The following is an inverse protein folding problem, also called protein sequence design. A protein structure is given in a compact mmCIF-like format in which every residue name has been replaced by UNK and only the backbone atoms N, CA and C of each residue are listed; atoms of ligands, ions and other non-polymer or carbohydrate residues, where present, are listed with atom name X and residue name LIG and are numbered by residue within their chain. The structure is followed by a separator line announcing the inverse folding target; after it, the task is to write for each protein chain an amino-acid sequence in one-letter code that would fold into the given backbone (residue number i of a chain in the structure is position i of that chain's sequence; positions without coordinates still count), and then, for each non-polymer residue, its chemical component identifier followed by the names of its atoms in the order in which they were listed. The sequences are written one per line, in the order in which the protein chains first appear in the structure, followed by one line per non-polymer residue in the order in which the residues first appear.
data_IF_661805235486
#
_entry.id   IF_661805235486
#
_cell.length_a   1.000
_cell.length_b   1.000
_cell.length_c   1.000
_cell.angle_alpha   90.00
_cell.angle_beta   90.00
_cell.angle_gamma   90.00
#
_symmetry.space_group_name_H-M   'P 1'
#
loop_
_entity.id
_entity.type
_entity.pdbx_description
1 polymer ?
#
# COMPACT_ATOMS: atom_id res chain seq x y z
N UNK A 1 -68.43 -84.60 41.95
CA UNK A 1 -68.98 -84.02 41.69
C UNK A 1 -70.16 -84.50 43.16
N UNK A 2 -69.45 -84.05 44.41
CA UNK A 2 -70.34 -84.38 45.38
C UNK A 2 -71.89 -84.76 45.37
N UNK A 3 -72.01 -85.72 46.09
CA UNK A 3 -73.70 -86.50 45.76
C UNK A 3 -73.68 -85.61 47.42
N UNK A 4 -74.49 -84.49 47.34
CA UNK A 4 -74.98 -83.50 48.56
C UNK A 4 -76.08 -84.76 49.38
N UNK A 5 -75.91 -85.17 50.27
CA UNK A 5 -76.77 -85.54 51.33
C UNK A 5 -77.77 -85.25 51.19
N UNK A 6 -78.86 -86.13 51.04
CA UNK A 6 -80.50 -85.32 50.69
C UNK A 6 -80.83 -85.41 52.31
N UNK A 7 -81.44 -84.45 53.21
CA UNK A 7 -81.52 -85.12 54.20
C UNK A 7 -82.39 -85.56 54.43
N UNK A 8 -83.16 -86.08 55.77
CA UNK A 8 -84.29 -87.00 55.72
C UNK A 8 -85.41 -85.60 56.40
N UNK A 9 -86.13 -85.61 56.11
CA UNK A 9 -87.66 -84.93 56.52
C UNK A 9 -88.62 -85.44 57.20
N UNK A 10 -88.81 -84.37 58.14
CA UNK A 10 -89.72 -85.38 59.11
C UNK A 10 -91.50 -85.27 58.63
N UNK A 11 -91.46 -83.69 57.84
CA UNK A 11 -92.83 -83.62 57.05
C UNK A 11 -92.57 -83.51 55.83
N UNK A 12 -93.10 -84.02 54.59
CA UNK A 12 -93.65 -83.36 53.52
C UNK A 12 -93.44 -81.58 53.19
N UNK A 13 -94.05 -80.91 54.22
CA UNK A 13 -94.15 -79.66 54.66
C UNK A 13 -92.36 -78.94 54.33
N UNK A 14 -91.66 -79.85 55.62
CA UNK A 14 -90.10 -79.68 55.70
C UNK A 14 -89.35 -79.93 54.64
N UNK A 15 -89.45 -80.90 53.56
CA UNK A 15 -89.32 -81.19 52.33
C UNK A 15 -89.39 -80.55 51.03
N UNK A 16 -90.66 -79.83 51.13
CA UNK A 16 -90.91 -78.53 50.33
C UNK A 16 -90.06 -77.22 50.37
N UNK A 17 -89.97 -76.99 51.65
CA UNK A 17 -89.48 -76.02 52.28
C UNK A 17 -87.70 -75.68 52.23
N UNK A 18 -87.28 -76.94 52.49
CA UNK A 18 -85.81 -77.39 52.43
C UNK A 18 -85.48 -77.02 50.82
N UNK A 19 -86.43 -77.41 49.48
CA UNK A 19 -86.07 -77.74 48.51
C UNK A 19 -86.41 -76.34 47.71
N UNK A 20 -87.20 -75.62 48.82
CA UNK A 20 -87.65 -74.18 47.81
C UNK A 20 -85.92 -73.34 48.44
N UNK A 21 -86.12 -73.40 49.75
CA UNK A 21 -84.84 -72.65 50.04
C UNK A 21 -83.56 -72.79 49.72
N UNK A 22 -83.01 -74.48 48.84
CA UNK A 22 -81.62 -74.74 48.26
C UNK A 22 -82.02 -74.23 46.73
N UNK A 23 -83.42 -74.22 46.12
CA UNK A 23 -83.71 -73.71 44.92
C UNK A 23 -83.44 -71.30 45.05
N UNK A 24 -83.97 -71.55 45.93
CA UNK A 24 -83.71 -69.73 46.14
C UNK A 24 -82.48 -69.30 46.47
N UNK A 25 -81.61 -70.04 47.26
CA UNK A 25 -80.02 -70.57 47.22
C UNK A 25 -79.25 -70.26 46.02
N UNK A 26 -79.90 -71.82 45.02
CA UNK A 26 -79.10 -71.44 43.88
C UNK A 26 -79.13 -70.35 43.12
N UNK A 27 -80.49 -69.66 42.87
CA UNK A 27 -80.70 -68.69 42.20
C UNK A 27 -80.10 -67.69 42.93
N UNK A 28 -79.74 -67.25 43.55
CA UNK A 28 -79.39 -65.79 44.26
C UNK A 28 -77.57 -66.18 44.00
N UNK A 29 -76.94 -67.23 44.32
CA UNK A 29 -75.60 -67.79 43.68
C UNK A 29 -75.54 -67.90 42.40
N UNK A 30 -76.65 -68.37 41.18
CA UNK A 30 -76.20 -68.07 40.40
C UNK A 30 -76.24 -66.52 39.01
N UNK A 31 -76.90 -65.79 40.50
CA UNK A 31 -77.57 -64.36 39.86
C UNK A 31 -76.45 -63.43 40.73
N UNK A 32 -75.69 -63.90 41.62
CA UNK A 32 -74.48 -63.37 42.08
C UNK A 32 -73.08 -63.69 41.08
N UNK A 33 -73.16 -64.93 41.03
CA UNK A 33 -71.76 -65.30 39.85
C UNK A 33 -72.16 -64.96 38.28
N UNK A 34 -73.05 -64.28 37.81
CA UNK A 34 -73.45 -63.97 36.66
C UNK A 34 -73.48 -62.36 36.91
N UNK A 35 -73.52 -61.74 37.63
CA UNK A 35 -72.83 -60.11 38.50
C UNK A 35 -71.57 -59.87 38.11
N UNK A 36 -71.24 -60.78 38.99
CA UNK A 36 -69.72 -60.70 39.39
C UNK A 36 -69.00 -60.77 37.56
N UNK A 37 -69.21 -62.24 36.80
CA UNK A 37 -69.04 -62.21 35.52
C UNK A 37 -68.94 -60.76 34.71
N UNK A 38 -70.33 -60.36 35.10
CA UNK A 38 -70.39 -58.56 34.11
C UNK A 38 -69.36 -57.98 34.85
N UNK A 39 -69.10 -57.64 36.05
CA UNK A 39 -68.05 -56.66 35.99
C UNK A 39 -66.48 -57.17 36.08
N UNK A 40 -66.54 -58.16 35.75
CA UNK A 40 -65.09 -58.98 35.13
C UNK A 40 -64.90 -58.56 34.17
N UNK A 41 -66.03 -58.58 33.11
CA UNK A 41 -65.88 -58.37 31.56
C UNK A 41 -66.14 -56.60 31.32
N UNK A 42 -66.30 -56.18 32.18
CA UNK A 42 -66.52 -54.99 31.76
C UNK A 42 -64.97 -54.28 32.58
N UNK A 43 -64.77 -54.86 33.67
CA UNK A 43 -63.43 -54.20 34.22
C UNK A 43 -61.83 -54.70 32.76
N UNK A 44 -62.14 -55.84 32.71
CA UNK A 44 -61.49 -56.13 31.10
C UNK A 44 -61.07 -55.06 29.68
N UNK A 45 -62.31 -55.22 29.45
CA UNK A 45 -63.02 -53.67 28.43
C UNK A 45 -62.17 -52.81 29.50
N UNK A 46 -62.57 -52.10 30.05
CA UNK A 46 -62.07 -50.91 30.88
C UNK A 46 -60.23 -50.84 30.79
N UNK A 47 -60.01 -52.00 31.25
CA UNK A 47 -58.29 -52.45 31.47
C UNK A 47 -57.88 -51.89 29.81
N UNK A 48 -58.23 -52.82 28.50
CA UNK A 48 -58.33 -53.10 27.45
C UNK A 48 -58.29 -51.29 26.53
N UNK A 49 -59.40 -50.51 27.11
CA UNK A 49 -59.24 -49.38 26.41
C UNK A 49 -58.37 -48.40 26.98
N UNK A 50 -57.90 -48.57 28.21
CA UNK A 50 -56.84 -48.13 28.69
C UNK A 50 -55.51 -47.96 28.41
N UNK A 51 -55.16 -49.26 27.84
CA UNK A 51 -54.18 -50.40 27.10
C UNK A 51 -54.00 -49.24 25.66
N UNK A 52 -55.34 -49.44 24.83
CA UNK A 52 -55.11 -48.74 23.85
C UNK A 52 -55.02 -47.50 23.57
N UNK A 53 -55.13 -46.77 24.62
CA UNK A 53 -55.31 -44.96 24.68
C UNK A 53 -53.61 -44.93 24.88
N UNK A 54 -53.20 -45.87 25.51
CA UNK A 54 -51.52 -45.63 25.90
C UNK A 54 -50.89 -45.94 24.96
N UNK A 55 -51.04 -47.34 24.28
CA UNK A 55 -50.67 -47.50 22.72
C UNK A 55 -50.47 -46.45 22.01
N UNK A 56 -52.03 -45.67 21.42
CA UNK A 56 -52.63 -44.71 20.61
C UNK A 56 -51.16 -43.63 21.30
N UNK A 57 -51.26 -43.33 21.91
CA UNK A 57 -50.66 -41.78 22.58
C UNK A 57 -48.96 -41.90 22.59
N UNK A 58 -48.16 -43.28 22.69
CA UNK A 58 -47.38 -43.98 22.42
C UNK A 58 -46.77 -43.98 20.88
N UNK A 59 -47.95 -44.07 19.87
CA UNK A 59 -47.64 -44.39 18.58
C UNK A 59 -47.45 -42.69 18.50
N UNK A 60 -48.65 -41.94 18.83
CA UNK A 60 -48.49 -40.42 18.19
C UNK A 60 -47.09 -39.76 18.80
N UNK A 61 -46.74 -39.97 19.93
CA UNK A 61 -45.55 -39.43 20.39
C UNK A 61 -44.18 -40.19 19.58
N UNK A 62 -44.17 -41.69 19.25
CA UNK A 62 -43.13 -41.96 17.86
C UNK A 62 -43.22 -41.27 16.75
N UNK A 63 -44.63 -40.70 15.52
CA UNK A 63 -44.98 -40.47 14.77
C UNK A 63 -44.17 -39.10 14.99
N UNK A 64 -44.30 -38.21 16.03
CA UNK A 64 -43.98 -37.01 16.06
C UNK A 64 -42.57 -36.89 15.98
N UNK A 65 -42.05 -38.05 17.05
CA UNK A 65 -40.27 -38.10 17.07
C UNK A 65 -40.11 -38.33 15.79
N UNK A 66 -40.73 -39.14 14.68
CA UNK A 66 -39.84 -39.50 13.57
C UNK A 66 -40.14 -38.08 12.66
N UNK A 67 -41.24 -37.56 13.00
CA UNK A 67 -41.38 -35.94 11.64
C UNK A 67 -40.13 -34.95 12.15
N UNK A 68 -40.03 -35.15 13.08
CA UNK A 68 -38.79 -33.93 14.00
C UNK A 68 -37.90 -34.41 13.49
N UNK A 69 -37.09 -36.02 13.85
CA UNK A 69 -35.84 -36.13 13.20
C UNK A 69 -35.66 -36.00 12.21
N UNK A 70 -37.00 -36.43 10.98
CA UNK A 70 -36.56 -36.00 9.57
C UNK A 70 -36.66 -34.28 8.86
N UNK A 71 -37.27 -33.68 9.71
CA UNK A 71 -36.83 -32.21 9.74
C UNK A 71 -35.80 -31.45 9.90
N UNK A 72 -35.31 -32.14 11.19
CA UNK A 72 -34.00 -31.71 11.45
C UNK A 72 -32.83 -32.46 10.89
N UNK A 73 -32.64 -33.47 10.05
CA UNK A 73 -32.17 -34.42 9.52
C UNK A 73 -31.89 -32.98 7.87
N UNK A 74 -32.93 -33.39 7.64
CA UNK A 74 -33.19 -32.41 6.33
C UNK A 74 -32.59 -30.89 6.61
N UNK A 75 -32.70 -30.18 7.17
CA UNK A 75 -32.38 -28.90 7.96
C UNK A 75 -30.69 -28.87 8.40
N UNK A 76 -30.12 -30.14 8.68
CA UNK A 76 -28.67 -30.58 8.82
C UNK A 76 -28.32 -30.51 7.54
N UNK A 77 -28.53 -31.30 6.75
CA UNK A 77 -28.04 -31.49 5.05
C UNK A 77 -28.02 -30.40 4.16
N UNK A 78 -29.18 -29.56 4.79
CA UNK A 78 -29.36 -28.46 4.05
C UNK A 78 -28.27 -27.58 4.15
N UNK A 79 -27.66 -27.26 5.41
CA UNK A 79 -26.50 -26.25 6.49
C UNK A 79 -25.57 -26.61 6.11
N UNK A 80 -24.99 -28.55 5.93
CA UNK A 80 -23.87 -29.25 5.16
C UNK A 80 -23.48 -28.74 3.67
N UNK A 81 -24.19 -28.32 3.12
CA UNK A 81 -24.61 -28.27 1.61
C UNK A 81 -24.24 -26.61 1.54
N UNK A 82 -24.80 -25.53 1.95
CA UNK A 82 -24.63 -24.58 2.21
C UNK A 82 -23.58 -24.12 2.51
N UNK A 83 -22.60 -24.78 3.88
CA UNK A 83 -21.52 -24.51 4.48
C UNK A 83 -20.31 -24.47 3.06
N UNK A 84 -20.52 -26.05 2.67
CA UNK A 84 -19.35 -26.55 1.27
C UNK A 84 -19.71 -25.97 0.55
N UNK A 85 -21.13 -25.47 -0.45
CA UNK A 85 -20.89 -24.30 -1.42
C UNK A 85 -19.86 -22.99 -0.94
N UNK A 86 -20.22 -22.20 0.54
CA UNK A 86 -19.73 -21.44 1.06
C UNK A 86 -18.23 -21.66 0.57
N UNK A 87 -17.78 -22.57 0.97
CA UNK A 87 -16.07 -22.98 1.12
C UNK A 87 -15.74 -23.13 -0.36
N UNK A 88 -16.27 -24.02 -0.89
CA UNK A 88 -15.88 -23.50 -2.24
C UNK A 88 -15.65 -22.31 -3.36
N UNK A 89 -16.90 -21.13 -2.54
CA UNK A 89 -16.56 -20.16 -3.28
C UNK A 89 -15.65 -19.19 -2.48
N UNK A 90 -15.55 -19.72 -1.72
CA UNK A 90 -13.95 -18.87 -0.64
C UNK A 90 -12.96 -19.58 -1.15
N UNK A 91 -12.66 -20.62 -1.92
CA UNK A 91 -11.46 -21.17 -2.18
C UNK A 91 -11.17 -20.81 -3.47
N UNK A 92 -12.36 -20.64 -4.61
CA UNK A 92 -12.44 -19.90 -5.62
C UNK A 92 -11.76 -18.74 -5.67
N UNK A 93 -12.28 -17.88 -4.74
CA UNK A 93 -11.85 -16.28 -4.41
C UNK A 93 -10.59 -16.14 -4.18
N UNK A 94 -9.78 -17.41 -3.22
CA UNK A 94 -8.72 -17.37 -2.98
C UNK A 94 -8.15 -17.39 -4.08
N UNK A 95 -7.57 -18.34 -4.87
CA UNK A 95 -7.26 -18.85 -5.96
C UNK A 95 -7.11 -17.56 -7.02
N UNK A 96 -8.54 -17.06 -7.16
CA UNK A 96 -8.74 -15.47 -8.35
C UNK A 96 -7.12 -14.89 -7.63
N UNK A 97 -7.68 -14.60 -6.14
CA UNK A 97 -6.51 -13.32 -5.85
C UNK A 97 -5.44 -13.42 -5.40
N UNK A 98 -5.08 -14.74 -5.25
CA UNK A 98 -3.61 -15.24 -5.55
C UNK A 98 -3.42 -15.46 -7.22
N UNK A 99 -3.96 -15.21 -8.28
CA UNK A 99 -3.31 -15.37 -9.37
C UNK A 99 -2.86 -13.62 -9.61
N UNK A 100 -3.92 -13.22 -9.15
CA UNK A 100 -4.04 -11.58 -9.36
C UNK A 100 -2.59 -10.97 -8.86
N UNK A 101 -2.38 -11.37 -7.52
CA UNK A 101 -1.42 -11.34 -6.69
C UNK A 101 -0.20 -11.74 -7.65
N UNK A 102 0.13 -12.99 -8.47
CA UNK A 102 1.04 -13.75 -8.75
C UNK A 102 0.98 -12.44 -9.97
N UNK A 103 0.43 -12.33 -10.74
CA UNK A 103 0.56 -11.29 -12.13
C UNK A 103 0.89 -9.97 -11.60
N UNK A 104 0.28 -9.42 -10.61
CA UNK A 104 0.91 -7.88 -10.14
C UNK A 104 2.80 -8.20 -10.20
N UNK A 105 2.59 -9.03 -9.18
CA UNK A 105 4.09 -9.37 -8.93
C UNK A 105 5.27 -9.57 -9.91
N UNK A 106 4.83 -10.47 -11.10
CA UNK A 106 5.43 -10.14 -12.42
C UNK A 106 5.43 -9.01 -13.04
N UNK A 107 4.46 -8.06 -12.74
CA UNK A 107 4.24 -6.79 -13.69
C UNK A 107 5.50 -5.70 -13.11
N UNK A 108 5.56 -6.00 -11.74
CA UNK A 108 6.52 -5.10 -10.49
C UNK A 108 7.36 -5.29 -11.19
N UNK A 109 8.08 -6.89 -11.21
CA UNK A 109 9.22 -7.07 -11.74
C UNK A 109 9.90 -6.68 -13.21
N UNK A 110 9.06 -6.96 -13.88
CA UNK A 110 9.17 -6.38 -15.28
C UNK A 110 9.59 -5.16 -15.41
N UNK A 111 8.47 -4.46 -14.81
CA UNK A 111 8.86 -2.73 -14.64
C UNK A 111 9.85 -2.53 -14.22
N UNK A 112 10.54 -3.18 -12.57
CA UNK A 112 11.86 -2.98 -12.14
C UNK A 112 12.95 -3.43 -13.07
N UNK A 113 13.13 -4.72 -14.07
CA UNK A 113 13.83 -4.50 -15.18
C UNK A 113 14.14 -3.34 -15.90
N UNK A 114 12.63 -3.04 -16.49
CA UNK A 114 13.11 -1.71 -17.54
C UNK A 114 13.21 -0.72 -17.38
N UNK A 115 13.10 -0.49 -15.59
CA UNK A 115 13.68 0.76 -15.07
C UNK A 115 15.09 0.67 -14.85
N UNK A 116 15.84 -0.59 -14.67
CA UNK A 116 17.19 -0.67 -14.62
C UNK A 116 18.18 -0.37 -15.76
N UNK A 117 17.02 -0.91 -17.32
CA UNK A 117 17.73 -1.07 -18.40
C UNK A 117 17.19 0.53 -19.20
N UNK A 118 16.72 1.41 -18.43
CA UNK A 118 16.64 2.84 -19.04
C UNK A 118 17.85 3.72 -17.79
N UNK A 119 18.11 2.96 -17.01
CA UNK A 119 19.21 3.91 -16.53
C UNK A 119 20.63 3.66 -17.04
N UNK A 120 20.45 2.53 -16.92
CA UNK A 120 22.00 1.90 -17.84
C UNK A 120 21.98 2.89 -18.99
N UNK A 121 20.74 2.81 -20.50
CA UNK A 121 20.72 3.39 -21.27
C UNK A 121 21.36 5.03 -21.02
N UNK A 122 21.17 5.67 -20.24
CA UNK A 122 20.79 6.85 -19.60
C UNK A 122 22.37 7.08 -19.54
N UNK A 123 22.95 6.34 -18.27
CA UNK A 123 24.59 6.45 -17.76
C UNK A 123 25.21 5.73 -19.86
N UNK A 124 24.90 5.41 -20.77
CA UNK A 124 25.54 5.19 -21.79
C UNK A 124 25.41 6.56 -22.76
N UNK A 125 24.21 7.02 -22.35
CA UNK A 125 23.71 8.78 -23.44
C UNK A 125 24.38 9.69 -22.80
N UNK A 126 25.12 9.92 -21.28
CA UNK A 126 25.56 10.82 -20.67
C UNK A 126 27.35 10.47 -21.08
N UNK A 127 27.28 9.25 -20.98
CA UNK A 127 29.18 8.75 -21.48
C UNK A 127 29.45 9.33 -22.68
N UNK A 128 28.22 9.17 -23.60
CA UNK A 128 28.30 8.96 -25.01
C UNK A 128 28.31 10.90 -25.41
N UNK A 129 27.86 11.44 -24.72
CA UNK A 129 27.84 12.81 -24.61
C UNK A 129 29.25 13.71 -24.05
N UNK A 130 29.27 13.21 -22.73
CA UNK A 130 30.26 13.66 -22.43
C UNK A 130 31.95 13.31 -23.11
N UNK A 131 31.71 12.15 -23.88
CA UNK A 131 33.14 12.05 -25.09
C UNK A 131 33.04 12.81 -26.10
N UNK A 132 31.75 12.97 -26.96
CA UNK A 132 31.43 13.50 -27.54
C UNK A 132 31.94 15.31 -27.34
N UNK A 133 31.58 16.19 -26.25
CA UNK A 133 31.96 17.53 -25.80
C UNK A 133 33.62 17.24 -25.60
N UNK A 134 34.36 16.31 -24.65
CA UNK A 134 35.51 16.48 -25.15
C UNK A 134 36.23 16.43 -26.81
N UNK A 135 35.69 15.86 -27.29
CA UNK A 135 36.39 15.72 -29.05
C UNK A 135 35.90 17.02 -29.67
N UNK A 136 35.13 17.83 -29.45
CA UNK A 136 34.92 19.39 -29.31
C UNK A 136 35.51 19.98 -28.96
N UNK A 137 35.96 20.16 -27.30
CA UNK A 137 37.24 20.67 -27.13
C UNK A 137 38.37 20.67 -27.79
N UNK A 138 38.84 19.44 -28.25
CA UNK A 138 39.94 18.82 -28.68
C UNK A 138 39.95 19.86 -30.07
N UNK A 139 38.84 19.74 -30.87
CA UNK A 139 38.97 20.67 -31.87
C UNK A 139 38.89 21.87 -32.07
N UNK A 140 38.39 22.41 -31.05
CA UNK A 140 38.42 24.02 -30.78
C UNK A 140 39.56 24.42 -30.70
N UNK A 141 40.44 23.37 -29.44
CA UNK A 141 41.58 24.07 -29.55
C UNK A 141 42.85 23.85 -30.40
N UNK A 142 42.40 22.63 -31.42
CA UNK A 142 43.29 23.17 -32.68
C UNK A 142 43.29 23.77 -33.52
N UNK A 143 41.90 24.13 -33.51
CA UNK A 143 41.24 25.51 -34.26
C UNK A 143 42.07 26.72 -33.68
N UNK A 144 42.18 27.15 -32.76
CA UNK A 144 42.61 28.08 -31.86
C UNK A 144 43.95 28.00 -32.24
N UNK A 145 44.86 27.58 -32.40
CA UNK A 145 46.49 27.00 -32.26
C UNK A 145 46.51 27.13 -33.94
N UNK A 146 45.68 27.22 -34.70
CA UNK A 146 45.70 27.05 -36.20
C UNK A 146 45.52 28.59 -36.56
N UNK A 147 44.57 29.38 -36.11
CA UNK A 147 44.30 30.85 -35.98
C UNK A 147 45.84 31.86 -35.22
N UNK A 148 46.11 31.11 -34.01
CA UNK A 148 47.63 31.61 -33.69
C UNK A 148 48.64 31.45 -34.56
N UNK A 149 48.90 30.73 -35.16
CA UNK A 149 49.69 30.13 -36.25
C UNK A 149 49.82 30.93 -37.63
N UNK A 150 48.03 31.12 -37.87
CA UNK A 150 48.20 31.99 -39.43
C UNK A 150 48.06 33.80 -38.56
N UNK A 151 47.93 34.16 -37.51
CA UNK A 151 48.51 35.13 -37.18
C UNK A 151 49.59 35.69 -36.66
N UNK A 152 50.41 34.72 -36.29
CA UNK A 152 51.87 34.78 -36.41
C UNK A 152 52.46 34.75 -37.93
N UNK A 153 51.74 34.14 -39.27
CA UNK A 153 52.25 34.10 -40.11
C UNK A 153 52.08 35.49 -40.87
N UNK A 154 51.05 36.19 -40.40
CA UNK A 154 50.56 37.18 -41.03
C UNK A 154 51.37 38.72 -40.59
N UNK A 155 52.03 38.40 -39.31
CA UNK A 155 53.11 38.92 -38.72
C UNK A 155 54.34 39.30 -39.74
N UNK A 156 54.67 37.70 -39.93
CA UNK A 156 55.77 37.49 -41.19
C UNK A 156 55.75 37.98 -42.01
N UNK A 157 54.77 38.20 -42.61
CA UNK A 157 54.51 38.66 -43.76
C UNK A 157 54.71 40.31 -44.01
N UNK A 158 53.37 40.88 -43.04
CA UNK A 158 53.70 42.33 -42.92
C UNK A 158 55.43 43.15 -42.50
N UNK A 159 55.91 42.36 -41.57
CA UNK A 159 57.53 42.74 -41.55
C UNK A 159 58.16 42.54 -42.81
N UNK A 160 58.31 41.39 -43.68
CA UNK A 160 58.51 41.42 -44.96
C UNK A 160 57.96 42.07 -46.05
N UNK A 161 56.78 42.52 -46.16
CA UNK A 161 56.12 43.66 -47.11
C UNK A 161 57.09 44.88 -46.67
N UNK A 162 57.35 45.45 -44.74
CA UNK A 162 58.34 46.50 -44.56
C UNK A 162 59.22 46.52 -45.02
N UNK A 163 60.18 45.75 -44.71
CA UNK A 163 61.83 45.50 -45.23
C UNK A 163 61.56 45.55 -46.62
N UNK A 164 60.39 45.34 -47.50
CA UNK A 164 60.78 45.42 -49.08
C UNK A 164 60.52 46.65 -49.25
N UNK A 165 59.47 47.48 -48.62
CA UNK A 165 59.68 48.81 -48.68
C UNK A 165 60.78 49.81 -48.13
N UNK A 166 61.79 49.08 -47.37
CA UNK A 166 62.85 50.06 -46.48
C UNK A 166 63.82 49.84 -47.55
N UNK A 167 63.90 48.40 -47.96
CA UNK A 167 65.18 47.91 -49.19
C UNK A 167 64.73 48.79 -50.56
N UNK A 168 63.33 48.99 -50.79
CA UNK A 168 63.28 49.61 -52.14
C UNK A 168 63.56 51.19 -52.22
N UNK A 169 63.51 51.88 -51.01
CA UNK A 169 63.39 53.58 -50.14
C UNK A 169 65.57 53.30 -50.61
N UNK A 170 65.88 52.67 -49.85
CA UNK A 170 67.64 52.71 -49.91
C UNK A 170 68.66 52.16 -51.55
N UNK A 171 67.37 51.63 -52.45
CA UNK A 171 67.79 51.93 -53.55
C UNK A 171 67.51 52.69 -54.01
N UNK A 172 66.39 53.31 -53.78
CA UNK A 172 66.38 54.94 -54.35
C UNK A 172 67.48 55.99 -54.47
N UNK A 173 67.38 55.44 -52.89
CA UNK A 173 68.76 57.33 -52.08
C UNK A 173 69.77 56.78 -52.68
N UNK A 174 69.97 55.62 -52.74
CA UNK A 174 71.42 54.84 -53.57
C UNK A 174 71.80 55.29 -54.90
N UNK A 175 70.33 55.28 -55.22
CA UNK A 175 70.40 55.80 -57.06
C UNK A 175 70.66 57.39 -56.79
N UNK A 176 69.74 58.04 -56.44
CA UNK A 176 69.95 59.69 -56.04
C UNK A 176 71.60 59.69 -55.83
N UNK A 177 72.02 59.44 -54.74
CA UNK A 177 73.58 59.70 -54.24
C UNK A 177 74.35 59.25 -55.50
N UNK A 178 74.43 57.64 -55.99
CA UNK A 178 74.48 57.86 -57.44
C UNK A 178 74.86 58.33 -58.69
N UNK A 179 73.58 59.55 -58.79
CA UNK A 179 73.67 60.30 -59.70
C UNK A 179 73.93 61.78 -59.44
N UNK A 180 74.23 61.89 -57.82
CA UNK A 180 74.71 63.15 -57.40
C UNK A 180 75.90 62.89 -57.53
N UNK A 181 76.93 61.94 -57.59
CA UNK A 181 78.12 61.75 -57.45
C UNK A 181 78.38 61.96 -59.32
N UNK A 182 77.70 61.13 -60.07
CA UNK A 182 77.75 61.70 -61.89
C UNK A 182 77.74 62.87 -62.28
N UNK A 183 76.87 63.93 -61.38
CA UNK A 183 76.80 64.95 -61.76
C UNK A 183 77.67 66.22 -60.80
N UNK A 184 78.66 65.40 -60.10
CA UNK A 184 79.81 66.17 -59.10
C UNK A 184 81.02 66.32 -60.15
N UNK A 185 81.10 65.68 -61.20
CA UNK A 185 82.39 64.63 -61.55
C UNK A 185 82.56 65.81 -63.05
N UNK A 186 81.73 67.07 -63.03
CA UNK A 186 82.36 68.45 -63.40
C UNK A 186 82.84 69.08 -63.25
N UNK A 187 84.22 69.55 -63.65
CA UNK A 187 85.29 69.87 -62.46
C UNK A 187 85.07 71.70 -62.37
N UNK A 188 86.07 71.84 -61.68
CA UNK A 188 86.21 72.96 -60.91
C UNK A 188 85.72 73.73 -59.64
N UNK A 189 86.59 74.00 -58.16
CA UNK A 189 87.39 74.87 -58.17
C UNK A 189 87.08 76.59 -57.69
N UNK A 190 87.35 77.24 -56.53
CA UNK A 190 87.66 77.04 -55.40
C UNK A 190 87.69 78.20 -54.45
N UNK A 191 87.67 78.04 -53.45
CA UNK A 191 88.13 79.29 -52.58
C UNK A 191 86.95 79.46 -51.13
N UNK A 192 87.97 79.55 -50.27
CA UNK A 192 87.80 80.38 -49.03
C UNK A 192 87.24 81.53 -48.11
N UNK A 193 86.74 81.82 -47.39
CA UNK A 193 86.34 82.35 -46.03
C UNK A 193 85.65 82.62 -45.31
N UNK A 194 86.24 83.41 -43.74
CA UNK A 194 85.74 82.71 -42.49
C UNK A 194 84.89 83.67 -42.08
N UNK A 195 84.10 83.56 -41.38
CA UNK A 195 84.07 84.20 -39.56
C UNK A 195 82.97 84.45 -38.42
N UNK A 196 83.21 83.56 -37.23
CA UNK A 196 82.75 83.65 -36.36
C UNK A 196 81.57 84.54 -36.13
N UNK A 197 80.56 83.66 -35.09
CA UNK A 197 79.72 84.04 -34.27
C UNK A 197 79.16 82.69 -32.79
N UNK A 198 79.69 83.03 -31.61
CA UNK A 198 79.55 83.07 -30.57
C UNK A 198 78.55 83.06 -29.76
N UNK A 199 77.82 81.59 -29.32
CA UNK A 199 77.19 81.28 -27.88
C UNK A 199 76.65 80.36 -27.36
N UNK A 200 76.86 79.84 -26.14
CA UNK A 200 76.54 78.67 -24.99
C UNK A 200 75.11 78.94 -24.46
N UNK A 201 74.95 77.56 -23.81
CA UNK A 201 74.57 77.02 -23.58
C UNK A 201 72.82 76.46 -23.23
N UNK A 202 72.95 74.70 -23.40
CA UNK A 202 71.98 73.76 -22.26
C UNK A 202 70.98 73.18 -22.76
N UNK A 203 71.07 71.87 -22.96
CA UNK A 203 69.86 71.16 -22.73
C UNK A 203 70.35 69.95 -22.54
N UNK A 204 70.50 69.30 -21.40
CA UNK A 204 70.68 67.85 -20.83
C UNK A 204 69.01 67.23 -21.38
N UNK A 205 69.43 65.48 -21.77
CA UNK A 205 69.04 64.46 -21.02
C UNK A 205 69.24 63.30 -21.80
N UNK A 206 70.09 62.36 -21.73
CA UNK A 206 70.38 60.82 -21.07
C UNK A 206 70.00 60.09 -22.43
N UNK A 207 70.75 59.25 -23.06
CA UNK A 207 70.76 57.94 -23.72
C UNK A 207 70.92 56.96 -22.19
N UNK A 208 70.21 55.65 -22.25
CA UNK A 208 70.42 54.45 -22.08
C UNK A 208 69.72 53.17 -22.49
N UNK A 209 70.20 52.83 -23.45
CA UNK A 209 70.53 51.85 -24.40
C UNK A 209 70.65 50.24 -22.90
N UNK A 210 70.28 49.22 -22.16
CA UNK A 210 69.91 47.59 -22.18
C UNK A 210 69.35 46.88 -22.20
N UNK A 211 70.15 46.31 -22.63
CA UNK A 211 69.89 44.56 -23.22
C UNK A 211 69.85 43.39 -22.56
N UNK A 212 68.74 42.43 -22.37
CA UNK A 212 69.20 40.62 -22.27
C UNK A 212 69.06 40.41 -20.47
N UNK A 213 68.35 39.01 -20.60
CA UNK A 213 67.98 38.24 -19.92
C UNK A 213 68.47 38.07 -18.39
N UNK A 214 67.39 37.14 -17.52
CA UNK A 214 67.36 35.51 -17.67
C UNK A 214 66.05 35.00 -17.39
N UNK A 215 65.24 33.59 -17.33
CA UNK A 215 64.90 32.50 -16.93
C UNK A 215 64.86 32.11 -15.70
N UNK A 216 64.25 31.63 -14.61
CA UNK A 216 64.36 30.52 -14.12
C UNK A 216 62.49 30.33 -13.95
N UNK A 217 62.08 29.12 -13.65
CA UNK A 217 61.50 27.94 -12.94
C UNK A 217 61.14 28.36 -11.23
N UNK A 218 59.90 27.94 -11.35
CA UNK A 218 59.46 26.56 -10.58
C UNK A 218 58.08 26.62 -10.14
N UNK A 219 57.21 25.58 -10.16
CA UNK A 219 56.45 24.60 -9.43
C UNK A 219 54.80 25.36 -9.36
N UNK A 220 54.15 24.59 -9.94
CA UNK A 220 52.61 23.98 -9.68
C UNK A 220 52.66 22.44 -8.24
N UNK A 221 52.38 22.63 -7.49
CA UNK A 221 50.39 21.52 -7.96
C UNK A 221 49.74 22.05 -7.17
N UNK A 222 48.15 21.89 -7.62
CA UNK A 222 47.23 21.12 -6.86
C UNK A 222 46.23 20.98 -5.85
N UNK A 223 45.32 20.56 -5.58
CA UNK A 223 43.91 20.11 -4.96
C UNK A 223 42.85 21.47 -5.36
N UNK A 224 41.52 21.05 -5.29
CA UNK A 224 40.46 19.60 -5.55
C UNK A 224 39.13 19.56 -5.47
N UNK A 225 38.39 19.14 -6.42
CA UNK A 225 36.88 18.90 -6.40
C UNK A 225 36.58 18.38 -5.10
N UNK A 226 34.99 18.13 -5.15
CA UNK A 226 34.27 17.55 -4.68
C UNK A 226 33.58 18.18 -3.21
N UNK A 227 32.53 18.14 -2.77
CA UNK A 227 31.15 17.64 -3.52
C UNK A 227 30.11 17.80 -2.48
N UNK A 228 28.52 17.74 -2.55
CA UNK A 228 27.45 17.82 -2.24
C UNK A 228 27.02 17.88 -0.56
N UNK A 229 26.45 18.71 0.06
CA UNK A 229 25.43 17.93 0.87
C UNK A 229 23.89 18.78 0.70
N UNK A 230 23.13 17.54 0.05
CA UNK A 230 21.59 17.44 1.01
C UNK A 230 21.71 17.21 2.60
N UNK A 231 20.94 18.01 3.16
CA UNK A 231 20.90 18.33 4.34
C UNK A 231 19.92 19.08 5.25
N UNK A 232 18.63 18.11 5.37
CA UNK A 232 17.51 18.91 6.14
C UNK A 232 17.68 19.52 7.63
N UNK A 233 16.48 20.43 7.60
CA UNK A 233 16.15 21.74 8.67
C UNK A 233 17.10 23.07 9.06
N UNK A 234 15.92 23.78 9.13
CA UNK A 234 14.95 24.35 9.78
C UNK A 234 14.65 25.54 10.33
N UNK A 235 13.44 25.70 10.43
CA UNK A 235 13.13 27.22 10.37
C UNK A 235 13.34 28.59 10.14
N UNK A 236 12.46 29.30 9.32
CA UNK A 236 12.56 30.72 9.28
C UNK A 236 12.23 31.66 8.44
N UNK A 237 11.17 31.63 8.13
CA UNK A 237 10.24 32.94 7.09
C UNK A 237 11.05 32.88 5.58
N UNK A 238 11.34 31.93 4.74
CA UNK A 238 11.94 32.36 3.69
C UNK A 238 10.60 32.12 2.35
N UNK A 239 9.96 33.02 2.05
CA UNK A 239 8.45 33.29 0.99
C UNK A 239 8.61 32.20 -0.19
N UNK A 240 8.03 31.39 0.19
CA UNK A 240 7.45 30.16 -0.50
C UNK A 240 7.79 30.35 -2.40
N UNK A 241 8.26 30.08 -3.00
CA UNK A 241 8.29 29.85 -4.78
C UNK A 241 6.78 30.29 -4.72
N UNK A 242 6.14 30.97 -6.08
CA UNK A 242 4.96 30.47 -6.65
C UNK A 242 4.81 29.53 -7.13
N UNK A 243 5.37 28.41 -7.29
CA UNK A 243 5.07 27.12 -7.71
C UNK A 243 4.99 25.80 -6.65
N UNK A 244 6.00 26.31 -5.35
CA UNK A 244 5.50 25.57 -4.22
C UNK A 244 4.36 26.25 -3.00
N UNK A 245 4.17 27.33 -3.38
CA UNK A 245 2.65 27.81 -3.02
C UNK A 245 1.83 26.90 -3.92
N UNK A 246 1.51 26.87 -4.97
CA UNK A 246 0.41 26.43 -5.54
C UNK A 246 0.23 25.20 -5.63
N UNK A 247 1.71 24.15 -5.51
CA UNK A 247 1.85 23.04 -5.47
C UNK A 247 1.01 22.73 -4.09
N UNK A 248 1.88 23.36 -3.09
CA UNK A 248 1.20 22.98 -2.03
C UNK A 248 -0.70 23.14 -1.69
N UNK A 249 -1.16 24.50 -2.66
CA UNK A 249 -2.79 24.34 -2.11
C UNK A 249 -3.35 23.45 -3.02
N UNK A 250 -3.18 22.84 -4.19
CA UNK A 250 -3.36 21.81 -4.58
C UNK A 250 -3.72 20.43 -3.94
N UNK A 251 -2.68 20.33 -3.19
CA UNK A 251 -2.54 18.47 -2.07
C UNK A 251 -3.26 19.07 -1.05
N UNK A 252 -3.09 20.59 -0.45
CA UNK A 252 -4.33 20.59 0.42
C UNK A 252 -6.00 21.03 0.18
N UNK A 253 -6.11 21.36 -0.91
CA UNK A 253 -7.17 20.98 -2.30
C UNK A 253 -7.87 19.63 -2.12
N UNK A 254 -6.85 18.62 -2.71
CA UNK A 254 -7.42 17.33 -2.90
C UNK A 254 -7.34 16.44 -1.80
N UNK A 255 -6.39 16.77 -0.44
CA UNK A 255 -6.46 16.01 1.18
C UNK A 255 -7.59 16.90 1.80
N UNK A 256 -8.69 17.65 1.60
CA UNK A 256 -9.76 18.30 2.05
C UNK A 256 -11.12 17.45 1.21
N UNK A 257 -11.00 17.87 -0.33
CA UNK A 257 -11.43 16.68 -1.09
C UNK A 257 -12.26 15.21 -0.36
N UNK A 258 -10.87 14.72 -0.27
CA UNK A 258 -10.58 13.09 0.29
C UNK A 258 -11.70 13.14 1.37
N UNK A 259 -10.88 14.04 2.62
CA UNK A 259 -11.48 14.33 3.75
C UNK A 259 -13.25 14.16 3.86
N UNK A 260 -13.62 15.41 2.58
CA UNK A 260 -14.93 15.26 2.78
C UNK A 260 -16.14 13.99 2.03
N UNK A 261 -15.06 13.30 1.14
CA UNK A 261 -15.69 12.31 0.73
C UNK A 261 -15.83 10.71 1.57
N UNK A 262 -14.34 10.87 2.48
CA UNK A 262 -14.70 9.79 3.72
C UNK A 262 -15.42 10.17 4.78
N UNK A 263 -15.52 11.54 4.99
CA UNK A 263 -16.68 12.02 5.74
C UNK A 263 -18.44 11.57 5.32
N UNK A 264 -18.70 11.79 4.16
CA UNK A 264 -19.44 11.55 3.80
C UNK A 264 -19.80 9.93 3.43
N UNK A 265 -19.12 8.95 3.31
CA UNK A 265 -19.01 7.64 3.91
C UNK A 265 -18.97 6.93 5.13
N UNK A 266 -18.46 8.11 5.75
CA UNK A 266 -18.76 7.47 7.16
C UNK A 266 -19.82 7.78 7.48
N UNK A 267 -20.46 9.04 7.13
CA UNK A 267 -22.17 9.47 7.60
C UNK A 267 -23.18 8.65 7.07
N UNK A 268 -22.81 7.95 5.82
CA UNK A 268 -23.60 6.73 5.12
C UNK A 268 -23.57 5.72 5.91
N UNK A 269 -22.12 4.93 6.80
CA UNK A 269 -22.18 4.17 7.22
C UNK A 269 -22.97 4.46 8.71
N UNK A 270 -22.51 5.33 9.04
CA UNK A 270 -23.62 5.55 10.37
C UNK A 270 -24.93 5.45 10.36
N UNK A 271 -25.34 5.88 9.04
CA UNK A 271 -27.07 5.80 8.49
C UNK A 271 -27.25 4.12 8.81
N UNK A 272 -26.24 3.49 7.93
CA UNK A 272 -26.68 2.19 7.54
C UNK A 272 -26.84 1.08 8.86
N UNK A 273 -25.69 1.95 10.18
CA UNK A 273 -25.82 1.14 11.66
C UNK A 273 -27.32 1.38 11.93
N UNK A 274 -27.43 3.08 12.44
CA UNK A 274 -29.10 3.38 13.10
C UNK A 274 -30.62 2.50 12.31
N UNK A 275 -29.98 2.16 10.87
CA UNK A 275 -31.12 1.67 10.42
C UNK A 275 -31.41 0.11 10.08
N UNK A 276 -30.29 0.16 11.10
CA UNK A 276 -30.28 -1.56 11.60
C UNK A 276 -30.59 -1.92 13.07
N UNK A 277 -30.47 -0.49 13.62
CA UNK A 277 -31.09 -0.39 14.94
C UNK A 277 -32.65 0.11 15.27
N UNK A 278 -33.58 -0.85 14.61
CA UNK A 278 -35.08 -0.61 15.25
C UNK A 278 -35.75 0.46 14.58
N UNK A 279 -37.50 -0.08 14.75
CA UNK A 279 -38.25 0.16 15.43
C UNK A 279 -39.14 -1.06 16.58
N UNK A 280 -39.02 -1.13 17.18
CA UNK A 280 -39.94 -1.82 18.26
C UNK A 280 -41.32 -0.32 18.34
N UNK A 281 -42.04 -1.24 17.69
CA UNK A 281 -43.50 -0.47 17.93
C UNK A 281 -43.92 -0.28 19.78
N UNK A 282 -44.77 0.47 19.86
CA UNK A 282 -44.94 1.51 21.05
C UNK A 282 -46.28 0.59 21.29
N UNK A 283 -46.62 -0.27 22.16
CA UNK A 283 -47.81 -0.20 22.38
C UNK A 283 -48.28 -0.52 24.00
N UNK A 284 -48.54 0.72 24.17
CA UNK A 284 -49.62 1.11 25.41
C UNK A 284 -49.66 0.34 26.85
N UNK A 285 -49.99 1.14 28.22
CA UNK A 285 -49.90 1.45 29.05
C UNK A 285 -50.21 0.39 30.38
N UNK A 286 -49.41 0.11 31.22
CA UNK A 286 -50.11 -0.08 32.76
C UNK A 286 -48.89 0.29 33.48
N UNK A 287 -49.35 1.51 34.93
CA UNK A 287 -49.47 1.89 35.94
C UNK A 287 -48.17 0.87 36.69
N UNK A 288 -47.12 1.61 37.30
CA UNK A 288 -47.47 2.36 38.72
C UNK A 288 -45.77 2.48 39.44
N UNK A 289 -45.59 3.84 40.27
CA UNK A 289 -44.67 3.99 40.22
C UNK A 289 -43.71 3.48 41.73
N UNK A 290 -42.22 3.65 41.48
CA UNK A 290 -41.35 3.92 42.54
C UNK A 290 -40.14 4.71 42.46
N UNK A 291 -40.19 5.53 43.28
CA UNK A 291 -38.49 6.17 43.25
C UNK A 291 -37.73 5.80 44.25
N UNK A 292 -36.44 5.40 44.76
CA UNK A 292 -35.78 6.14 45.17
C UNK A 292 -34.37 6.12 44.57
N UNK A 293 -33.70 7.06 44.91
CA UNK A 293 -32.06 7.68 45.11
C UNK A 293 -30.83 6.11 45.41
N UNK A 294 -29.98 6.34 44.90
CA UNK A 294 -28.75 7.13 45.28
C UNK A 294 -27.61 5.91 45.27
N UNK A 295 -26.41 6.56 44.56
CA UNK A 295 -24.94 6.76 44.28
C UNK A 295 -24.16 5.98 44.38
N UNK A 296 -23.01 5.91 43.29
CA UNK A 296 -22.20 4.90 42.81
C UNK A 296 -20.88 4.44 44.11
N UNK A 297 -20.26 3.09 44.13
CA UNK A 297 -19.24 2.89 44.81
C UNK A 297 -18.10 2.05 44.13
N UNK A 298 -17.02 2.30 43.82
CA UNK A 298 -15.80 1.64 42.95
C UNK A 298 -15.81 0.47 44.59
N UNK A 299 -14.87 -0.49 44.10
CA UNK A 299 -13.77 -0.99 44.13
C UNK A 299 -13.44 -2.72 43.88
N UNK A 300 -12.68 -2.83 43.37
CA UNK A 300 -11.44 -4.43 43.07
C UNK A 300 -12.01 -5.48 43.30
N UNK A 301 -12.27 -6.98 43.10
CA UNK A 301 -11.01 -7.99 43.36
C UNK A 301 -11.45 -8.86 42.29
N UNK A 302 -10.08 -9.63 41.92
CA UNK A 302 -9.73 -10.66 41.47
C UNK A 302 -9.90 -11.80 41.93
N UNK A 303 -9.82 -13.08 41.59
CA UNK A 303 -8.67 -13.69 41.52
C UNK A 303 -9.12 -15.43 40.06
N UNK A 304 -7.80 -15.23 39.53
CA UNK A 304 -7.12 -16.75 39.13
C UNK A 304 -7.67 -17.70 38.55
N UNK A 305 -6.84 -18.10 37.57
CA UNK A 305 -7.04 -19.49 37.42
C UNK A 305 -5.33 -20.01 36.33
N UNK A 306 -4.44 -20.00 37.07
CA UNK A 306 -3.37 -20.79 36.25
C UNK A 306 -3.80 -22.26 35.28
N UNK A 307 -2.79 -21.71 34.46
CA UNK A 307 -2.18 -23.35 33.73
C UNK A 307 -1.52 -23.35 32.43
N UNK A 308 -0.19 -23.71 32.11
CA UNK A 308 1.06 -23.62 31.48
C UNK A 308 0.72 -25.13 30.61
N UNK A 309 0.56 -25.53 29.55
CA UNK A 309 0.53 -26.52 28.35
C UNK A 309 1.99 -26.25 27.67
N UNK A 310 2.37 -27.92 27.75
CA UNK A 310 3.92 -28.28 27.50
C UNK A 310 4.22 -28.62 26.27
N UNK A 311 5.20 -28.32 25.70
CA UNK A 311 6.48 -28.66 25.23
C UNK A 311 6.06 -29.89 23.82
N UNK A 312 6.33 -29.80 22.48
CA UNK A 312 6.68 -30.81 21.56
C UNK A 312 6.68 -32.35 21.95
N UNK A 313 6.31 -32.97 20.70
CA UNK A 313 7.38 -34.28 20.38
C UNK A 313 7.01 -34.62 18.52
N UNK A 314 8.00 -34.16 17.73
CA UNK A 314 7.99 -34.47 16.52
C UNK A 314 8.74 -35.93 16.33
N UNK A 315 8.37 -36.78 15.44
CA UNK A 315 9.08 -38.07 14.92
C UNK A 315 8.53 -37.76 13.90
#
# INVERSE_FOLDING_TARGET
MDDEDIPTFSSQAEELEYWKNKAQELKTSLSETKEELEEYQISSQELEAELETQLEQSESKVKDLASTKERLSTECDNLKEKLEMSQDNYLRQINELQDELAQIKAIREELQKYIRELEQTNDDLERAKRTTVTSLEDFEHRLNSAIERNAFLENELDEKESLVVTVQRLKDEARDMRSEINVRVVPDNDAEHAANGRHTPSGDHTVDNKVLHEAETNTTPGKDLQANSTGVAGSGNAPLTPSARVSALNIVGDLLRKVGALENKLASCRNFVKDKEVPRKPGSPVDTPRQTKRTPRSTNSTPSSNLPGVVKITV
#
